data_IF_138865800000
#
_entry.id   IF_138865800000
#
_cell.length_a   1.000
_cell.length_b   1.000
_cell.length_c   1.000
_cell.angle_alpha   90.00
_cell.angle_beta   90.00
_cell.angle_gamma   90.00
#
_symmetry.space_group_name_H-M   'P 1'
#
loop_
_entity.id
_entity.type
_entity.pdbx_description
1 polymer ?
#
# COMPACT_ATOMS: atom_id res chain seq x y z
N UNK A 1 -8.43 -28.55 6.31
CA UNK A 1 -9.74 -27.44 6.98
C UNK A 1 -9.36 -26.37 6.99
N UNK A 2 -9.80 -25.84 5.77
CA UNK A 2 -10.28 -24.35 5.19
C UNK A 2 -11.07 -23.70 6.23
N UNK A 3 -10.63 -23.23 7.25
CA UNK A 3 -11.93 -22.17 7.73
C UNK A 3 -12.07 -21.05 6.93
N UNK A 4 -13.43 -20.89 6.11
CA UNK A 4 -13.42 -20.01 5.42
C UNK A 4 -13.84 -18.50 6.10
N UNK A 5 -13.02 -18.32 6.95
CA UNK A 5 -13.17 -17.44 7.90
C UNK A 5 -12.89 -15.73 7.44
N UNK A 6 -12.95 -16.02 5.67
CA UNK A 6 -12.65 -14.49 5.29
C UNK A 6 -13.05 -13.30 5.31
N UNK A 7 -14.80 -13.87 5.18
CA UNK A 7 -15.53 -12.95 5.78
C UNK A 7 -15.75 -12.50 7.27
N UNK A 8 -15.04 -12.90 8.34
CA UNK A 8 -15.14 -12.93 9.83
C UNK A 8 -13.96 -12.06 9.82
N UNK A 9 -13.02 -11.80 9.05
CA UNK A 9 -11.80 -10.90 9.82
C UNK A 9 -11.70 -10.06 8.97
N UNK A 10 -10.95 -8.86 9.48
CA UNK A 10 -10.42 -7.25 8.67
C UNK A 10 -8.83 -7.73 9.11
N UNK A 11 -8.39 -8.22 7.73
CA UNK A 11 -7.23 -8.62 7.00
C UNK A 11 -6.69 -6.53 6.89
N UNK A 12 -5.34 -6.76 7.70
CA UNK A 12 -4.95 -5.01 7.40
C UNK A 12 -3.27 -5.32 7.13
N UNK A 13 -2.45 -4.30 6.02
CA UNK A 13 -1.29 -4.45 6.04
C UNK A 13 -0.88 -3.07 5.79
N UNK A 14 0.11 -3.00 5.88
CA UNK A 14 0.82 -1.90 5.32
C UNK A 14 1.98 -2.17 4.21
N UNK A 15 2.73 -1.33 3.54
CA UNK A 15 3.80 -1.27 3.08
C UNK A 15 4.38 0.33 2.84
N UNK A 16 5.82 0.51 2.01
CA UNK A 16 6.81 1.62 2.71
C UNK A 16 8.12 1.09 2.73
N UNK A 17 7.94 0.15 4.28
CA UNK A 17 9.11 -0.18 5.22
C UNK A 17 9.87 -1.64 3.58
N UNK A 18 11.00 -1.32 3.93
CA UNK A 18 12.05 -2.61 2.88
C UNK A 18 11.71 -3.76 3.60
N UNK A 19 11.26 -5.08 3.01
CA UNK A 19 10.88 -5.92 3.77
C UNK A 19 12.18 -7.47 3.91
N UNK A 20 12.94 -6.63 2.52
CA UNK A 20 14.24 -7.89 2.26
C UNK A 20 15.39 -7.05 2.49
N UNK A 21 15.45 -5.82 3.03
CA UNK A 21 16.98 -5.15 3.25
C UNK A 21 17.85 -6.32 3.61
N UNK A 22 19.33 -6.17 3.10
CA UNK A 22 20.09 -6.58 3.41
C UNK A 22 20.49 -8.28 3.29
N UNK A 23 19.11 -9.16 2.83
CA UNK A 23 18.76 -10.42 2.13
C UNK A 23 20.25 -10.97 1.58
N UNK A 24 21.30 -10.34 0.94
CA UNK A 24 22.37 -10.96 -0.16
C UNK A 24 22.92 -9.59 -0.38
N UNK A 25 24.54 -9.65 -0.22
CA UNK A 25 25.40 -8.50 -0.46
C UNK A 25 25.21 -8.38 -2.03
N UNK A 26 25.18 -9.67 -2.95
CA UNK A 26 24.76 -9.39 -4.37
C UNK A 26 24.05 -8.91 -4.72
N UNK A 27 22.39 -8.35 -4.39
CA UNK A 27 21.28 -8.22 -4.89
C UNK A 27 21.24 -6.58 -5.04
N UNK A 28 20.82 -5.95 -6.17
CA UNK A 28 20.08 -4.50 -5.57
C UNK A 28 18.81 -4.34 -5.19
N UNK A 29 18.62 -3.85 -4.20
CA UNK A 29 17.50 -3.62 -3.74
C UNK A 29 16.61 -2.24 -3.23
N UNK A 30 16.95 -1.35 -4.44
CA UNK A 30 16.63 0.24 -4.41
C UNK A 30 14.72 0.15 -4.50
N UNK A 31 14.20 -0.91 -5.22
CA UNK A 31 12.59 -1.48 -5.67
C UNK A 31 11.99 -2.12 -4.10
N UNK A 32 12.97 -2.42 -3.31
CA UNK A 32 12.68 -3.33 -2.03
C UNK A 32 11.69 -2.94 -0.74
N UNK A 33 11.80 -1.34 -1.03
CA UNK A 33 11.18 -0.49 0.22
C UNK A 33 11.00 1.09 -0.59
N UNK A 34 10.93 2.02 0.48
CA UNK A 34 10.11 3.40 -0.24
C UNK A 34 9.01 3.36 -0.76
N UNK A 35 7.94 4.31 -1.11
CA UNK A 35 6.89 4.96 -1.40
C UNK A 35 6.46 4.83 -2.95
N UNK A 36 7.09 4.83 -3.73
CA UNK A 36 7.13 4.19 -5.07
C UNK A 36 6.14 3.40 -5.63
N UNK A 37 5.68 3.28 -6.59
CA UNK A 37 4.94 2.52 -7.28
C UNK A 37 5.40 0.61 -7.72
N UNK A 38 6.86 0.74 -7.90
CA UNK A 38 7.19 -0.62 -7.99
C UNK A 38 7.25 -1.49 -6.36
N UNK A 39 7.96 -0.58 -5.53
CA UNK A 39 7.81 -1.03 -3.95
C UNK A 39 6.43 -1.61 -3.65
N UNK A 40 5.39 -0.99 -4.19
CA UNK A 40 4.20 -1.38 -3.94
C UNK A 40 3.77 -2.09 -3.99
N UNK A 41 3.80 -2.14 -5.47
CA UNK A 41 3.40 -3.70 -6.17
C UNK A 41 3.87 -5.07 -5.57
N UNK A 42 5.39 -4.99 -5.45
CA UNK A 42 6.10 -5.89 -4.94
C UNK A 42 6.06 -6.69 -3.25
N UNK A 43 5.80 -5.35 -2.68
CA UNK A 43 4.95 -5.87 -1.20
C UNK A 43 4.36 -5.97 -1.24
N UNK A 44 3.24 -5.63 -1.75
CA UNK A 44 1.74 -5.90 -1.58
C UNK A 44 1.81 -7.75 -2.05
N UNK A 45 2.18 -7.47 -3.33
CA UNK A 45 2.06 -8.91 -4.15
C UNK A 45 3.26 -10.31 -2.87
N UNK A 46 4.10 -9.61 -2.28
CA UNK A 46 4.47 -10.35 -1.00
C UNK A 46 3.64 -10.76 0.11
N UNK A 47 2.97 -9.54 0.41
CA UNK A 47 2.16 -9.94 2.02
C UNK A 47 1.41 -10.47 1.35
N UNK A 48 0.63 -10.28 0.40
CA UNK A 48 -0.79 -11.66 -0.03
C UNK A 48 0.02 -12.89 -0.07
N UNK A 49 1.11 -13.22 -0.79
CA UNK A 49 1.29 -14.94 -0.80
C UNK A 49 1.89 -15.26 0.99
N UNK A 50 2.33 -14.37 1.91
CA UNK A 50 2.86 -14.62 2.98
C UNK A 50 1.32 -14.65 4.31
N UNK A 51 0.46 -13.65 3.96
CA UNK A 51 -1.22 -14.36 4.32
C UNK A 51 -1.58 -14.80 4.11
N UNK A 52 -1.63 -15.65 2.85
CA UNK A 52 -2.28 -16.54 2.17
C UNK A 52 -3.97 -15.62 1.76
N UNK A 53 -3.94 -14.76 1.08
CA UNK A 53 -4.88 -13.98 1.06
C UNK A 53 -4.62 -13.51 -0.32
N UNK A 54 -5.81 -13.49 -0.96
CA UNK A 54 -6.35 -12.42 -2.19
C UNK A 54 -6.11 -11.42 -2.36
N UNK A 55 -6.67 -10.53 -1.29
CA UNK A 55 -7.04 -9.34 -0.64
C UNK A 55 -6.75 -8.93 0.38
N UNK A 56 -6.12 -7.41 0.84
CA UNK A 56 -6.85 -6.65 2.50
C UNK A 56 -7.82 -5.88 1.91
N UNK A 57 -8.14 -6.20 3.45
CA UNK A 57 -9.13 -4.97 3.64
C UNK A 57 -8.96 -3.81 3.50
N UNK A 58 -7.95 -3.75 4.56
CA UNK A 58 -7.45 -2.10 3.98
C UNK A 58 -5.55 -2.41 4.20
N UNK A 59 -5.29 -1.42 3.34
CA UNK A 59 -3.55 -0.97 3.29
C UNK A 59 -3.39 0.26 3.55
N UNK A 60 -2.43 0.07 4.77
CA UNK A 60 -2.01 1.45 4.73
C UNK A 60 -0.35 1.85 3.84
N UNK A 61 -0.51 2.83 4.05
CA UNK A 61 0.64 3.69 3.43
C UNK A 61 1.40 3.98 4.74
N UNK A 62 2.48 3.45 5.21
CA UNK A 62 3.15 3.52 6.52
C UNK A 62 3.72 4.61 6.58
N UNK A 63 4.03 5.36 5.86
CA UNK A 63 5.45 7.07 5.63
C UNK A 63 5.29 7.05 4.36
N UNK A 64 5.68 8.31 4.58
CA UNK A 64 5.85 9.54 3.43
C UNK A 64 7.23 9.89 3.13
N UNK A 65 8.15 8.89 2.52
CA UNK A 65 9.51 9.71 2.23
C UNK A 65 9.84 10.67 1.41
N UNK A 66 8.64 11.14 0.62
CA UNK A 66 8.03 12.60 -0.06
C UNK A 66 9.14 12.31 -1.62
N UNK A 67 9.81 11.45 -1.45
CA UNK A 67 10.61 10.34 -3.12
C UNK A 67 9.44 10.83 -4.06
N UNK A 68 7.98 10.39 -3.26
CA UNK A 68 7.25 10.00 -4.48
C UNK A 68 5.69 11.13 -4.31
N UNK A 69 5.42 11.65 -5.21
CA UNK A 69 4.48 12.72 -5.71
C UNK A 69 3.18 12.11 -5.04
N UNK A 70 2.12 12.84 -4.36
CA UNK A 70 0.81 12.77 -3.52
C UNK A 70 -0.21 11.75 -5.10
N UNK A 71 0.40 12.97 -6.37
CA UNK A 71 -0.23 12.36 -7.87
C UNK A 71 0.23 10.66 -8.13
N UNK A 72 1.09 10.29 -8.08
CA UNK A 72 1.85 8.93 -8.71
C UNK A 72 1.15 8.13 -7.53
N UNK A 73 1.33 8.41 -5.74
CA UNK A 73 1.22 7.45 -4.87
C UNK A 73 -0.59 7.08 -4.95
N UNK A 74 -1.39 8.18 -5.40
CA UNK A 74 -2.50 8.01 -4.98
C UNK A 74 -3.32 7.43 -6.88
N UNK A 75 -2.54 7.66 -7.31
CA UNK A 75 -2.69 6.68 -9.33
C UNK A 75 -2.16 5.52 -8.66
N UNK A 76 -1.56 4.91 -8.15
CA UNK A 76 -1.01 3.65 -7.96
C UNK A 76 -1.99 2.65 -6.70
N UNK A 77 -2.48 3.40 -5.60
CA UNK A 77 -3.10 2.78 -4.80
C UNK A 77 -4.90 2.94 -5.40
N UNK A 78 -5.09 3.47 -6.15
CA UNK A 78 -6.48 3.39 -7.03
C UNK A 78 -6.69 2.06 -7.71
N UNK A 79 -5.50 2.05 -8.20
CA UNK A 79 -4.71 0.71 -9.25
C UNK A 79 -5.01 -0.51 -8.49
N UNK A 80 -4.52 -0.48 -7.14
CA UNK A 80 -4.71 -1.80 -6.70
C UNK A 80 -6.26 -1.77 -5.81
N UNK A 81 -7.07 -0.61 -5.31
CA UNK A 81 -8.84 -0.57 -5.50
C UNK A 81 -9.16 -1.30 -6.55
N UNK A 82 -9.02 -0.37 -7.62
CA UNK A 82 -9.92 -0.89 -9.29
C UNK A 82 -9.64 -2.50 -8.92
N UNK A 83 -8.32 -3.15 -8.96
CA UNK A 83 -7.97 -4.21 -9.24
C UNK A 83 -8.74 -5.29 -8.12
N UNK A 84 -9.49 -4.94 -7.10
CA UNK A 84 -9.83 -5.72 -6.04
C UNK A 84 -9.41 -6.55 -4.97
N UNK A 85 -7.88 -5.68 -5.37
CA UNK A 85 -6.79 -6.12 -4.16
C UNK A 85 -6.77 -5.51 -2.83
N UNK A 86 -7.11 -4.20 -3.03
CA UNK A 86 -7.53 -3.83 -1.89
C UNK A 86 -8.55 -3.48 -1.32
N UNK A 87 -9.71 -3.06 -0.09
CA UNK A 87 -10.66 -2.63 -0.21
C UNK A 87 -11.05 -1.07 0.22
N UNK A 88 -9.96 -0.74 1.23
CA UNK A 88 -9.52 0.76 1.71
C UNK A 88 -8.20 0.77 1.62
N UNK A 89 -8.20 2.19 1.72
CA UNK A 89 -6.61 2.85 1.93
C UNK A 89 -6.41 4.11 3.52
N UNK A 90 -5.22 3.25 3.83
CA UNK A 90 -4.94 4.46 5.12
C UNK A 90 -3.94 4.79 5.01
N UNK A 91 -3.47 5.72 5.98
CA UNK A 91 -2.27 6.28 5.78
C UNK A 91 -1.92 6.35 7.44
N UNK A 92 -0.42 6.64 7.80
CA UNK A 92 0.28 6.29 8.86
C UNK A 92 1.39 6.69 8.99
N UNK A 93 1.94 7.86 9.88
CA UNK A 93 3.64 8.27 10.04
C UNK A 93 3.79 9.55 8.82
N UNK A 94 2.70 10.06 8.45
CA UNK A 94 2.74 11.59 7.41
C UNK A 94 1.91 12.73 7.68
N UNK A 95 2.41 13.77 7.45
CA UNK A 95 1.91 15.04 7.82
C UNK A 95 1.02 15.27 7.08
N UNK A 96 0.41 15.92 8.24
CA UNK A 96 -1.43 16.25 7.65
C UNK A 96 -1.59 16.93 6.21
N UNK A 97 -0.78 17.55 6.09
CA UNK A 97 -1.06 18.33 4.25
C UNK A 97 -0.58 17.69 3.70
N UNK A 98 0.21 16.59 3.51
CA UNK A 98 0.38 15.81 2.67
C UNK A 98 -1.06 14.95 2.50
N UNK A 99 -1.39 14.62 3.84
CA UNK A 99 -3.08 13.39 3.60
C UNK A 99 -4.14 14.49 2.92
N UNK A 100 -3.55 15.55 3.23
CA UNK A 100 -4.75 16.77 2.58
C UNK A 100 -4.70 16.87 1.36
N UNK A 101 -3.14 16.36 0.71
CA UNK A 101 -2.93 16.99 -0.53
C UNK A 101 -3.21 15.27 -1.79
N UNK A 102 -3.21 14.30 -0.85
CA UNK A 102 -3.34 13.10 -1.43
C UNK A 102 -4.91 13.13 -1.55
N UNK A 103 -5.55 13.30 -0.53
CA UNK A 103 -7.42 13.66 -0.57
C UNK A 103 -7.80 14.38 -2.01
N UNK A 104 -7.10 15.50 -1.41
CA UNK A 104 -7.77 16.70 -2.81
C UNK A 104 -7.33 16.22 -4.22
N UNK A 105 -6.56 15.30 -4.36
CA UNK A 105 -6.34 14.64 -5.64
C UNK A 105 -6.95 13.64 -6.20
N UNK A 106 -7.02 12.64 -5.09
CA UNK A 106 -7.59 11.72 -4.72
C UNK A 106 -9.62 12.07 -5.69
N UNK A 107 -10.22 13.26 -4.56
CA UNK A 107 -11.58 13.95 -4.66
C UNK A 107 -11.62 14.59 -6.20
N UNK A 108 -10.62 15.61 -6.89
CA UNK A 108 -10.64 15.77 -7.64
C UNK A 108 -10.58 14.98 -9.58
N UNK A 109 -10.21 13.72 -9.37
CA UNK A 109 -10.20 12.71 -10.53
C UNK A 109 -10.44 11.30 -9.87
N UNK A 110 -11.75 11.29 -9.00
CA UNK A 110 -12.90 10.22 -8.87
C UNK A 110 -11.99 8.67 -8.59
N UNK A 111 -10.84 9.12 -7.47
CA UNK A 111 -9.75 8.17 -7.15
C UNK A 111 -10.33 7.89 -5.65
N UNK A 112 -9.73 6.38 -5.13
CA UNK A 112 -10.32 6.14 -3.48
C UNK A 112 -9.44 7.24 -2.87
N UNK A 113 -10.22 7.82 -1.82
CA UNK A 113 -9.25 8.35 -0.73
C UNK A 113 -8.89 8.03 0.16
N UNK A 114 -7.94 8.40 1.14
CA UNK A 114 -7.41 8.06 1.94
C UNK A 114 -8.59 8.15 3.45
N UNK A 115 -8.66 6.85 4.07
CA UNK A 115 -10.02 6.62 4.65
C UNK A 115 -9.60 7.02 6.64
N UNK A 116 -8.32 6.44 6.52
CA UNK A 116 -7.87 6.27 8.14
C UNK A 116 -6.17 6.67 8.21
#
# INVERSE_FOLDING_TARGET
MYIDSRHEIVLVTKYSSGYKVNSSPAKIQSNLGGTGSNSLHLSVQASFRNLRSAYADLLYFHYCDLATTAEELMQSLNALVRARKVLYLGISDAPAWWVTKCNDYARQHGRRELSV
#
